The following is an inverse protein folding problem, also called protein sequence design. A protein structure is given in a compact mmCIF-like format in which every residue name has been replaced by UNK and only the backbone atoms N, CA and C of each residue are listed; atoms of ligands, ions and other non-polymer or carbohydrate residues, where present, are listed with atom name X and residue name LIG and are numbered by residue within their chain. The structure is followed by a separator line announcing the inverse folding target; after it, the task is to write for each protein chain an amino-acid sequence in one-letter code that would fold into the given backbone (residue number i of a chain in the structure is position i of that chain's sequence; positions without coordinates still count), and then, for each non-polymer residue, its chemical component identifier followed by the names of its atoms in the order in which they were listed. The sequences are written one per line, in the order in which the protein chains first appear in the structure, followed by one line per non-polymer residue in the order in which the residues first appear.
data_IF_200834435425
#
_entry.id   IF_200834435425
#
_cell.length_a   1.000
_cell.length_b   1.000
_cell.length_c   1.000
_cell.angle_alpha   90.00
_cell.angle_beta   90.00
_cell.angle_gamma   90.00
#
_symmetry.space_group_name_H-M   'P 1'
#
loop_
_entity.id
_entity.type
_entity.pdbx_description
1 polymer ?
#
# COMPACT_ATOMS: atom_id res chain seq x y z
N UNK A 1 -2.14 -10.98 -25.99
CA UNK A 1 -2.01 -11.21 -27.42
C UNK A 1 -2.12 -12.57 -27.93
N UNK A 2 -2.16 -13.39 -27.68
CA UNK A 2 -2.24 -14.86 -28.40
C UNK A 2 -3.87 -14.51 -28.71
N UNK A 3 -4.76 -14.23 -27.63
CA UNK A 3 -6.22 -14.52 -27.68
C UNK A 3 -6.21 -13.30 -28.86
N UNK A 4 -5.97 -11.84 -28.73
CA UNK A 4 -6.63 -11.63 -29.96
C UNK A 4 -6.22 -11.76 -31.45
N UNK A 5 -4.97 -12.56 -31.60
CA UNK A 5 -4.15 -12.75 -32.48
C UNK A 5 -4.88 -14.78 -33.12
N UNK A 6 -5.42 -15.28 -32.16
CA UNK A 6 -6.47 -15.97 -32.94
C UNK A 6 -7.79 -15.92 -32.93
N UNK A 7 -8.59 -14.64 -32.64
CA UNK A 7 -9.46 -14.25 -33.24
C UNK A 7 -9.45 -13.48 -34.77
N UNK A 8 -8.20 -12.86 -34.83
CA UNK A 8 -7.77 -12.14 -36.28
C UNK A 8 -7.29 -12.87 -37.34
N UNK A 9 -6.86 -14.33 -36.53
CA UNK A 9 -6.83 -15.87 -37.59
C UNK A 9 -7.96 -16.45 -38.28
N UNK A 10 -8.97 -16.44 -37.42
CA UNK A 10 -10.55 -17.08 -37.61
C UNK A 10 -11.35 -15.61 -38.44
N UNK A 11 -11.16 -14.54 -38.80
CA UNK A 11 -11.11 -13.42 -39.80
C UNK A 11 -12.29 -12.36 -39.07
N UNK A 12 -12.00 -12.21 -37.49
CA UNK A 12 -12.26 -11.22 -36.81
C UNK A 12 -12.07 -10.27 -37.38
N UNK A 13 -12.59 -8.70 -37.15
CA UNK A 13 -11.84 -7.28 -37.32
C UNK A 13 -11.13 -6.90 -36.28
N UNK A 14 -10.43 -6.42 -36.30
CA UNK A 14 -9.13 -6.07 -35.43
C UNK A 14 -10.13 -5.43 -34.28
N UNK A 15 -11.10 -4.39 -34.63
CA UNK A 15 -11.58 -3.56 -33.47
C UNK A 15 -12.71 -4.38 -32.91
N UNK A 16 -13.10 -5.54 -33.46
CA UNK A 16 -13.88 -6.74 -32.46
C UNK A 16 -13.54 -7.69 -32.13
N UNK A 17 -12.24 -7.83 -32.45
CA UNK A 17 -11.12 -8.72 -31.48
C UNK A 17 -10.67 -8.08 -29.92
N UNK A 18 -10.28 -7.05 -30.53
CA UNK A 18 -9.82 -6.30 -29.57
C UNK A 18 -11.15 -5.83 -28.20
N UNK A 19 -12.39 -5.84 -28.99
CA UNK A 19 -13.25 -5.29 -27.72
C UNK A 19 -13.99 -6.32 -26.98
N UNK A 20 -13.87 -7.67 -27.75
CA UNK A 20 -14.20 -9.03 -27.53
C UNK A 20 -13.13 -9.24 -26.09
N UNK A 21 -11.99 -9.21 -26.48
CA UNK A 21 -10.82 -9.55 -25.22
C UNK A 21 -11.13 -8.25 -23.90
N UNK A 22 -11.04 -7.07 -24.53
CA UNK A 22 -11.42 -5.94 -23.52
C UNK A 22 -12.38 -6.51 -22.42
N UNK A 23 -13.77 -7.23 -22.77
CA UNK A 23 -14.95 -7.77 -22.19
C UNK A 23 -14.65 -8.43 -21.03
N UNK A 24 -13.71 -9.26 -21.54
CA UNK A 24 -13.29 -10.36 -20.39
C UNK A 24 -11.96 -10.44 -19.56
N UNK A 25 -11.49 -9.62 -19.67
CA UNK A 25 -10.26 -8.94 -19.29
C UNK A 25 -10.44 -7.96 -17.55
N UNK A 26 -9.94 -8.75 -16.29
CA UNK A 26 -10.28 -7.98 -15.32
C UNK A 26 -9.49 -6.76 -14.95
N UNK A 27 -8.71 -6.44 -15.25
CA UNK A 27 -8.00 -5.76 -14.99
C UNK A 27 -7.87 -4.55 -15.66
N UNK A 28 -9.00 -3.03 -14.94
CA UNK A 28 -9.32 -1.94 -15.20
C UNK A 28 -8.45 -1.32 -16.67
N UNK A 29 -7.45 -0.87 -16.31
CA UNK A 29 -6.39 -0.35 -17.14
C UNK A 29 -6.14 -1.28 -18.75
N UNK A 30 -5.73 -2.43 -18.50
CA UNK A 30 -5.47 -3.25 -20.22
C UNK A 30 -7.45 -3.11 -20.48
N UNK A 31 -7.90 -3.13 -19.60
CA UNK A 31 -9.53 -3.30 -20.44
C UNK A 31 -9.77 -1.44 -21.19
N UNK A 32 -9.18 -1.14 -20.55
CA UNK A 32 -9.32 0.68 -21.37
C UNK A 32 -8.34 0.93 -21.86
N UNK A 33 -6.69 0.20 -22.15
CA UNK A 33 -6.07 -0.07 -23.14
C UNK A 33 -6.86 -1.43 -24.49
N UNK A 34 -7.39 -1.86 -24.12
CA UNK A 34 -8.04 -2.80 -25.21
C UNK A 34 -9.19 -1.91 -26.15
N UNK A 35 -9.87 -0.91 -25.53
CA UNK A 35 -11.18 -0.59 -25.85
C UNK A 35 -10.22 0.85 -27.00
N UNK A 36 -9.19 1.38 -25.93
CA UNK A 36 -8.48 2.63 -26.84
C UNK A 36 -8.25 2.18 -28.09
N UNK A 37 -7.51 0.61 -28.34
CA UNK A 37 -6.76 0.62 -29.70
C UNK A 37 -7.78 0.15 -30.63
N UNK A 38 -9.16 -0.78 -30.40
CA UNK A 38 -10.04 -0.97 -30.78
C UNK A 38 -10.55 0.29 -31.59
N UNK A 39 -10.77 1.39 -30.63
CA UNK A 39 -11.09 2.70 -31.27
C UNK A 39 -10.36 3.18 -32.65
N UNK A 40 -9.16 3.22 -32.23
CA UNK A 40 -8.21 3.61 -33.34
C UNK A 40 -8.24 2.40 -34.50
N UNK A 41 -8.48 1.19 -34.37
CA UNK A 41 -8.51 0.70 -35.40
C UNK A 41 -9.90 0.44 -36.17
N UNK A 42 -10.51 1.24 -35.64
CA UNK A 42 -12.08 1.69 -36.05
C UNK A 42 -12.16 3.07 -36.89
N UNK A 43 -11.68 3.92 -36.04
CA UNK A 43 -12.02 5.19 -36.57
C UNK A 43 -10.61 5.30 -37.67
N UNK A 44 -9.73 4.97 -37.21
CA UNK A 44 -8.35 5.48 -37.77
C UNK A 44 -7.40 6.57 -36.78
N UNK A 45 -6.50 6.28 -36.29
CA UNK A 45 -5.65 7.47 -35.30
C UNK A 45 -4.22 6.77 -35.04
N UNK A 46 -3.55 7.58 -34.02
CA UNK A 46 -2.23 7.11 -33.53
C UNK A 46 -1.91 6.44 -32.34
N UNK A 47 -1.96 4.67 -32.54
CA UNK A 47 -1.90 3.98 -31.29
C UNK A 47 -1.15 4.30 -30.50
N UNK A 48 0.15 4.98 -30.73
CA UNK A 48 0.98 5.45 -29.66
C UNK A 48 0.31 6.49 -28.60
N UNK A 49 -0.52 7.11 -29.58
CA UNK A 49 -1.03 8.44 -28.51
C UNK A 49 -2.06 7.74 -27.57
N UNK A 50 -2.67 6.94 -27.89
CA UNK A 50 -4.07 5.91 -27.00
C UNK A 50 -3.03 5.16 -25.71
N UNK A 51 -1.80 4.71 -26.22
CA UNK A 51 -1.21 4.09 -25.00
C UNK A 51 -0.56 4.92 -24.62
N UNK A 52 0.42 5.88 -24.68
CA UNK A 52 0.90 7.02 -23.91
C UNK A 52 0.03 7.29 -23.15
N UNK A 53 -1.22 7.43 -23.56
CA UNK A 53 -2.53 8.47 -22.41
C UNK A 53 -2.54 7.89 -21.35
N UNK A 54 -2.87 6.22 -21.70
CA UNK A 54 -3.73 5.38 -20.88
C UNK A 54 -2.02 5.21 -19.87
N UNK A 55 -0.89 4.72 -20.45
CA UNK A 55 0.15 4.96 -19.27
C UNK A 55 -0.23 5.70 -18.41
N UNK A 56 0.13 6.95 -19.06
CA UNK A 56 0.34 8.33 -17.60
C UNK A 56 -0.65 8.37 -17.26
N UNK A 57 -1.69 7.90 -17.17
CA UNK A 57 -3.29 7.83 -16.38
C UNK A 57 -2.86 6.78 -15.74
N UNK A 58 -2.39 5.43 -15.65
CA UNK A 58 -1.95 4.17 -14.93
C UNK A 58 -0.69 4.63 -13.43
N UNK A 59 0.29 5.64 -14.52
CA UNK A 59 1.11 5.72 -13.54
C UNK A 59 1.30 7.18 -12.69
N UNK A 60 0.38 8.06 -13.18
CA UNK A 60 -0.06 9.05 -12.47
C UNK A 60 -1.70 8.21 -11.21
N UNK A 61 -2.21 7.29 -11.32
CA UNK A 61 -2.78 6.94 -10.05
C UNK A 61 -1.63 5.99 -9.50
N UNK A 62 -1.06 5.27 -9.67
CA UNK A 62 0.24 4.56 -8.97
C UNK A 62 0.50 5.34 -8.20
N UNK A 63 1.27 6.71 -8.57
CA UNK A 63 1.93 7.71 -8.08
C UNK A 63 1.26 8.01 -6.38
N UNK A 64 -0.43 8.67 -6.70
CA UNK A 64 -1.08 8.80 -5.67
C UNK A 64 -1.30 7.75 -4.63
N UNK A 65 -1.07 6.04 -5.01
CA UNK A 65 -1.42 5.48 -4.32
C UNK A 65 -0.26 5.55 -3.17
N UNK A 66 1.04 5.66 -3.93
CA UNK A 66 2.73 5.49 -3.48
C UNK A 66 2.27 6.83 -2.52
N UNK A 67 2.16 7.57 -2.89
CA UNK A 67 2.28 8.76 -1.78
C UNK A 67 1.21 9.06 -1.01
N UNK A 68 0.21 8.17 -0.48
CA UNK A 68 -0.84 8.41 0.84
C UNK A 68 0.15 7.28 1.27
N UNK A 69 0.28 5.83 0.55
CA UNK A 69 1.09 5.06 1.18
C UNK A 69 2.70 5.24 2.30
N UNK A 70 3.11 6.49 1.41
CA UNK A 70 3.93 6.83 2.35
C UNK A 70 3.68 7.81 3.44
N UNK A 71 2.74 8.82 2.83
CA UNK A 71 2.04 9.23 4.05
C UNK A 71 1.45 8.68 5.20
N UNK A 72 0.70 7.31 4.88
CA UNK A 72 -0.01 6.75 5.78
C UNK A 72 1.41 6.13 7.15
N UNK A 73 2.73 5.74 6.33
CA UNK A 73 3.88 5.06 6.72
C UNK A 73 4.31 6.52 7.55
N UNK A 74 4.28 7.31 7.52
CA UNK A 74 4.76 8.55 8.07
C UNK A 74 4.25 9.02 9.74
N UNK A 75 2.33 8.54 9.35
CA UNK A 75 1.71 8.93 10.81
C UNK A 75 2.01 7.91 11.68
N UNK A 76 1.90 6.54 11.25
CA UNK A 76 2.51 5.74 12.07
C UNK A 76 3.56 5.32 12.76
N UNK A 77 4.72 6.01 12.14
CA UNK A 77 5.87 6.28 12.73
C UNK A 77 5.90 7.88 13.37
N UNK A 78 5.11 8.97 13.26
CA UNK A 78 4.73 9.69 14.12
C UNK A 78 4.22 9.23 15.61
N UNK A 79 3.15 8.39 15.33
CA UNK A 79 2.65 8.20 16.99
C UNK A 79 3.70 6.92 17.50
N UNK A 80 4.63 5.99 16.73
CA UNK A 80 5.72 5.39 17.62
C UNK A 80 6.52 6.13 18.16
N UNK A 81 7.01 7.41 17.42
CA UNK A 81 7.99 8.18 17.95
C UNK A 81 7.24 9.15 19.25
N UNK A 82 5.91 9.82 19.12
CA UNK A 82 5.24 10.27 20.39
C UNK A 82 5.02 9.30 21.74
N UNK A 83 4.63 8.07 21.36
CA UNK A 83 4.46 7.16 22.37
C UNK A 83 6.19 6.89 22.81
N UNK A 84 6.81 6.17 22.48
CA UNK A 84 8.38 6.33 22.35
C UNK A 84 8.87 7.24 23.72
N UNK A 85 8.47 8.95 23.42
CA UNK A 85 8.64 9.85 24.40
C UNK A 85 7.92 10.04 25.13
N UNK A 86 6.72 9.81 25.16
CA UNK A 86 5.58 9.99 26.38
C UNK A 86 6.09 8.86 27.61
N UNK A 87 6.80 7.36 27.30
CA UNK A 87 6.51 6.07 28.28
C UNK A 87 7.47 6.55 28.93
N UNK A 88 8.51 7.06 28.93
CA UNK A 88 9.36 7.16 29.60
C UNK A 88 8.72 8.34 30.63
N UNK A 89 8.11 8.99 30.34
CA UNK A 89 7.14 9.97 31.42
C UNK A 89 6.56 10.00 32.18
N UNK A 90 5.70 8.79 31.75
CA UNK A 90 4.69 8.46 32.62
C UNK A 90 5.60 7.28 33.48
N UNK A 91 6.41 6.67 33.03
CA UNK A 91 6.63 5.72 33.54
C UNK A 91 7.54 6.41 34.95
N UNK A 92 8.61 7.45 35.15
CA UNK A 92 8.82 8.53 36.03
C UNK A 92 7.96 8.79 36.89
N UNK A 93 6.83 9.37 36.24
CA UNK A 93 5.56 9.77 37.40
C UNK A 93 5.21 8.36 37.89
N UNK A 94 4.94 7.34 37.25
CA UNK A 94 4.54 6.42 37.78
C UNK A 94 5.29 5.86 39.16
N UNK A 95 6.55 6.09 38.71
CA UNK A 95 7.73 5.76 40.21
C UNK A 95 7.61 6.07 41.02
N UNK A 96 7.33 8.19 41.09
CA UNK A 96 7.36 8.84 42.23
C UNK A 96 6.14 8.39 42.96
N UNK A 97 4.63 7.52 42.51
CA UNK A 97 3.98 7.50 43.13
C UNK A 97 4.28 6.00 43.86
N UNK A 98 4.96 5.50 43.66
CA UNK A 98 5.30 3.99 43.82
C UNK A 98 6.14 3.89 45.26
N UNK A 99 7.08 5.37 45.00
CA UNK A 99 8.00 5.57 46.43
C UNK A 99 7.25 6.26 47.46
N UNK A 100 6.05 6.97 46.83
CA UNK A 100 4.71 7.70 48.06
C UNK A 100 4.04 6.75 48.51
N UNK A 101 3.66 5.68 47.80
CA UNK A 101 2.56 4.83 48.23
C UNK A 101 2.88 3.00 47.48
N UNK A 102 3.49 2.61 48.13
CA UNK A 102 4.51 1.41 48.28
C UNK A 102 2.99 0.58 47.72
N UNK A 103 2.99 -0.47 46.66
CA UNK A 103 1.91 -1.17 46.48
C UNK A 103 2.93 -2.41 46.75
N UNK A 104 2.50 -3.37 47.31
CA UNK A 104 2.79 -4.75 48.20
C UNK A 104 3.07 -6.09 47.29
N UNK A 105 1.99 -5.90 46.05
CA UNK A 105 2.32 -7.28 45.27
C UNK A 105 2.59 -6.63 43.62
N UNK A 106 2.82 -5.52 43.59
CA UNK A 106 3.58 -5.14 42.34
C UNK A 106 4.84 -4.17 42.68
N UNK A 107 6.14 -4.78 41.69
CA UNK A 107 7.50 -3.79 42.31
C UNK A 107 7.56 -3.41 40.93
N UNK A 108 7.32 -1.98 40.89
CA UNK A 108 8.10 -0.83 40.39
C UNK A 108 9.46 -1.24 39.10
N UNK A 109 10.15 -2.12 39.45
CA UNK A 109 10.92 -2.66 39.11
C UNK A 109 10.90 -4.02 38.28
N UNK A 110 9.59 -4.68 38.79
CA UNK A 110 9.11 -5.41 37.50
C UNK A 110 8.38 -4.50 36.58
N UNK A 111 7.74 -4.10 36.83
CA UNK A 111 6.79 -2.86 35.79
C UNK A 111 7.90 -2.25 34.51
N UNK A 112 9.28 -1.72 35.34
CA UNK A 112 10.03 -1.46 34.07
C UNK A 112 10.64 -2.33 33.85
N UNK A 113 10.79 -3.30 34.23
CA UNK A 113 11.25 -4.67 33.26
C UNK A 113 10.38 -5.36 32.10
N UNK A 114 9.05 -5.26 32.52
CA UNK A 114 8.33 -5.61 31.55
C UNK A 114 8.38 -4.78 30.29
N UNK A 115 8.07 -3.23 31.01
CA UNK A 115 8.18 -2.68 29.52
C UNK A 115 9.35 -2.00 29.07
N UNK A 116 10.31 -1.91 29.13
CA UNK A 116 11.97 -1.76 29.11
C UNK A 116 12.14 -3.16 27.98
N UNK A 117 12.20 -4.27 28.18
CA UNK A 117 12.79 -5.35 28.08
C UNK A 117 11.66 -6.29 26.79
N UNK A 118 10.23 -6.45 27.53
CA UNK A 118 9.28 -6.32 26.71
C UNK A 118 8.50 -5.84 25.83
N UNK A 119 7.72 -5.00 26.27
CA UNK A 119 6.61 -4.12 25.70
C UNK A 119 7.61 -2.98 24.52
N UNK A 120 8.46 -2.09 24.47
CA UNK A 120 9.21 -1.79 23.67
C UNK A 120 9.49 -2.74 22.58
N UNK A 121 10.15 -3.83 22.68
CA UNK A 121 11.08 -4.70 21.51
C UNK A 121 9.89 -4.86 20.99
N UNK A 122 8.11 -5.46 21.61
CA UNK A 122 7.25 -6.29 20.62
C UNK A 122 6.47 -5.28 20.09
N UNK A 123 6.74 -3.69 20.88
CA UNK A 123 5.80 -3.01 20.05
C UNK A 123 6.55 -2.10 18.35
N UNK A 124 8.63 -2.46 19.03
CA UNK A 124 8.71 -2.22 17.65
C UNK A 124 8.90 -3.05 16.39
N UNK A 125 9.23 -4.42 16.97
CA UNK A 125 9.00 -5.22 15.91
C UNK A 125 7.60 -5.38 15.21
N UNK A 126 6.59 -5.13 15.68
CA UNK A 126 5.09 -4.89 15.39
C UNK A 126 4.90 -3.60 14.18
N UNK A 127 5.19 -2.61 14.46
CA UNK A 127 5.53 -1.84 13.52
C UNK A 127 6.27 -2.10 12.31
N UNK A 128 7.34 -2.31 12.92
CA UNK A 128 8.43 -2.46 11.24
C UNK A 128 7.28 -3.93 10.48
N UNK A 129 6.84 -4.81 11.27
CA UNK A 129 5.74 -5.39 10.48
C UNK A 129 5.03 -5.10 9.21
N UNK A 130 4.35 -3.94 10.08
CA UNK A 130 3.29 -3.41 9.78
C UNK A 130 3.85 -2.39 8.67
N UNK A 131 4.82 -2.00 8.86
CA UNK A 131 5.45 -0.94 8.05
C UNK A 131 6.42 -1.72 6.38
N UNK A 132 6.46 -2.88 6.61
CA UNK A 132 7.40 -3.71 5.96
C UNK A 132 5.82 -4.29 4.86
N UNK A 133 4.81 -4.85 5.67
CA UNK A 133 3.34 -5.18 5.26
C UNK A 133 2.82 -3.76 3.93
N UNK A 134 2.62 -2.76 4.67
CA UNK A 134 2.16 -2.27 3.68
C UNK A 134 3.36 -1.24 3.03
N UNK A 135 4.67 -1.40 2.39
CA UNK A 135 5.49 -1.50 1.36
C UNK A 135 5.53 -2.59 0.28
N UNK A 136 5.27 -3.72 0.89
CA UNK A 136 5.10 -5.26 0.10
C UNK A 136 3.69 -4.77 -0.71
N UNK A 137 2.97 -3.84 -0.63
CA UNK A 137 1.84 -3.69 -1.67
C UNK A 137 2.35 -3.25 -1.98
N UNK A 138 3.20 -2.09 -2.65
CA UNK A 138 3.62 -0.82 -3.40
C UNK A 138 4.81 -1.97 -4.59
N UNK A 139 5.28 -3.15 -3.70
CA UNK A 139 6.10 -3.78 -5.05
C UNK A 139 5.66 -4.52 -5.57
N UNK A 140 4.33 -5.03 -5.19
CA UNK A 140 3.56 -5.74 -6.55
C UNK A 140 2.71 -4.79 -7.14
#
# INVERSE_FOLDING_TARGET
MQMVNSLIRIGIPIDEALHRVSSITPSLSVRELFVGLASVARVGGDPATIVNSIMANYIGRYGILVEKTVNDIGIIMEIYLALALLIPVILGSVAVLFLLHPIPVLSFEALMFLTIFILIPVASITILIIVDAMVSKLRV
#
